data_IF_919837063213
#
_entry.id   IF_919837063213
#
_cell.length_a   1.000
_cell.length_b   1.000
_cell.length_c   1.000
_cell.angle_alpha   90.00
_cell.angle_beta   90.00
_cell.angle_gamma   90.00
#
_symmetry.space_group_name_H-M   'P 1'
#
loop_
_entity.id
_entity.type
_entity.pdbx_description
1 polymer ?
#
# COMPACT_ATOMS: atom_id res chain seq x y z
N UNK A 1 -102.03 19.11 -19.33
CA UNK A 1 -101.70 18.44 -18.23
C UNK A 1 -100.20 18.06 -18.27
N UNK A 2 -99.38 19.17 -18.33
CA UNK A 2 -98.00 19.23 -18.13
C UNK A 2 -96.92 18.53 -18.80
N UNK A 3 -96.52 18.21 -20.20
CA UNK A 3 -95.53 18.23 -21.33
C UNK A 3 -94.16 18.73 -20.77
N UNK A 4 -93.78 19.12 -19.67
CA UNK A 4 -93.23 19.84 -18.84
C UNK A 4 -92.48 19.19 -17.87
N UNK A 5 -92.94 18.71 -17.64
CA UNK A 5 -92.95 17.48 -16.09
C UNK A 5 -91.66 16.48 -16.88
N UNK A 6 -92.02 16.10 -18.06
CA UNK A 6 -91.25 14.85 -18.73
C UNK A 6 -89.65 15.38 -18.98
N UNK A 7 -89.90 16.82 -19.64
CA UNK A 7 -88.67 17.22 -20.37
C UNK A 7 -87.44 17.98 -19.59
N UNK A 8 -88.05 18.30 -17.98
CA UNK A 8 -87.61 18.48 -16.61
C UNK A 8 -87.01 17.25 -16.09
N UNK A 9 -87.23 15.81 -16.07
CA UNK A 9 -87.04 15.10 -16.25
C UNK A 9 -85.78 14.41 -16.93
N UNK A 10 -86.08 14.28 -18.02
CA UNK A 10 -85.30 14.02 -18.75
C UNK A 10 -83.90 14.76 -18.95
N UNK A 11 -84.03 16.04 -18.66
CA UNK A 11 -82.67 17.75 -18.15
C UNK A 11 -81.68 16.79 -16.69
N UNK A 12 -82.29 16.43 -16.20
CA UNK A 12 -81.83 15.92 -15.15
C UNK A 12 -80.93 14.97 -15.23
N UNK A 13 -81.47 14.23 -15.90
CA UNK A 13 -80.72 12.21 -16.13
C UNK A 13 -79.84 12.52 -16.87
N UNK A 14 -79.64 13.38 -18.66
CA UNK A 14 -78.75 13.87 -19.05
C UNK A 14 -77.61 15.11 -18.28
N UNK A 15 -78.06 15.57 -17.86
CA UNK A 15 -77.12 16.18 -16.95
C UNK A 15 -75.92 15.47 -15.85
N UNK A 16 -76.66 14.55 -15.05
CA UNK A 16 -76.26 13.33 -14.26
C UNK A 16 -75.41 12.17 -14.85
N UNK A 17 -75.84 12.40 -15.87
CA UNK A 17 -74.58 11.38 -16.58
C UNK A 17 -73.66 11.88 -17.54
N UNK A 18 -73.57 13.14 -17.80
CA UNK A 18 -72.71 14.17 -18.18
C UNK A 18 -71.71 14.68 -16.78
N UNK A 19 -72.10 14.53 -15.67
CA UNK A 19 -71.47 15.07 -14.34
C UNK A 19 -70.91 13.32 -14.09
N UNK A 20 -71.22 12.18 -14.39
CA UNK A 20 -70.55 10.88 -13.91
C UNK A 20 -69.65 10.33 -14.53
N UNK A 21 -69.71 11.18 -16.45
CA UNK A 21 -68.96 10.53 -17.46
C UNK A 21 -67.56 11.89 -17.14
N UNK A 22 -67.59 12.77 -16.69
CA UNK A 22 -66.77 13.93 -15.93
C UNK A 22 -66.07 13.03 -14.50
N UNK A 23 -66.72 12.64 -13.81
CA UNK A 23 -66.19 12.32 -12.82
C UNK A 23 -65.39 11.21 -13.16
N UNK A 24 -65.53 9.95 -14.32
CA UNK A 24 -64.98 8.77 -14.30
C UNK A 24 -63.49 9.73 -15.57
N UNK A 25 -63.90 10.40 -16.23
CA UNK A 25 -62.72 11.24 -16.82
C UNK A 25 -61.75 11.51 -16.13
N UNK A 26 -61.98 12.23 -14.65
CA UNK A 26 -61.47 13.10 -13.99
C UNK A 26 -60.19 12.24 -13.56
N UNK A 27 -60.86 10.89 -12.73
CA UNK A 27 -60.15 9.69 -11.90
C UNK A 27 -59.09 8.98 -12.96
N UNK A 28 -59.70 8.84 -14.28
CA UNK A 28 -58.65 8.37 -15.22
C UNK A 28 -57.60 9.43 -15.61
N UNK A 29 -57.57 10.69 -15.53
CA UNK A 29 -56.97 11.65 -15.86
C UNK A 29 -55.36 11.96 -14.43
N UNK A 30 -55.78 11.52 -13.05
CA UNK A 30 -55.75 11.34 -12.18
C UNK A 30 -54.21 10.24 -12.12
N UNK A 31 -55.03 9.09 -12.54
CA UNK A 31 -53.83 7.95 -12.68
C UNK A 31 -52.49 7.63 -13.10
N UNK A 32 -52.09 8.92 -14.22
CA UNK A 32 -50.63 8.96 -14.67
C UNK A 32 -49.91 9.92 -13.91
N UNK A 33 -50.24 10.84 -12.97
CA UNK A 33 -50.12 11.68 -12.05
C UNK A 33 -49.47 10.54 -10.38
N UNK A 34 -49.92 9.18 -10.99
CA UNK A 34 -49.37 8.96 -9.64
C UNK A 34 -48.22 7.68 -10.34
N UNK A 35 -47.97 7.87 -10.93
CA UNK A 35 -46.30 6.74 -11.84
C UNK A 35 -45.49 7.71 -12.19
N UNK A 36 -45.42 9.56 -11.39
CA UNK A 36 -44.36 10.07 -11.59
C UNK A 36 -43.57 10.17 -10.33
N UNK A 37 -43.51 8.84 -9.51
CA UNK A 37 -43.13 8.98 -8.15
C UNK A 37 -41.75 8.04 -8.43
N UNK A 38 -41.86 7.62 -9.32
CA UNK A 38 -40.28 6.57 -9.55
C UNK A 38 -39.08 7.27 -10.17
N UNK A 39 -39.24 8.66 -10.78
CA UNK A 39 -38.11 8.81 -11.48
C UNK A 39 -37.51 10.34 -10.41
N UNK A 40 -37.62 9.62 -9.18
CA UNK A 40 -36.21 10.28 -8.97
C UNK A 40 -34.94 9.16 -8.79
N UNK A 41 -34.10 9.57 -9.80
CA UNK A 41 -33.14 8.27 -10.10
C UNK A 41 -32.58 6.85 -9.53
N UNK A 42 -32.99 5.83 -11.38
CA UNK A 42 -32.48 4.70 -11.19
C UNK A 42 -30.79 4.64 -11.00
N UNK A 43 -30.74 4.83 -9.77
CA UNK A 43 -29.07 4.71 -8.90
C UNK A 43 -29.19 3.01 -9.68
N UNK A 44 -28.84 2.39 -10.86
CA UNK A 44 -28.57 1.29 -11.12
C UNK A 44 -26.55 1.36 -10.51
N UNK A 45 -26.23 1.37 -9.34
CA UNK A 45 -24.76 1.22 -8.82
C UNK A 45 -24.92 0.54 -8.05
N UNK A 46 -23.57 -0.42 -7.95
CA UNK A 46 -23.10 -1.84 -7.31
C UNK A 46 -21.87 -1.22 -6.83
N UNK A 47 -21.65 -0.94 -5.94
CA UNK A 47 -20.56 -0.66 -5.18
C UNK A 47 -19.60 -1.66 -5.01
N UNK A 48 -18.53 -2.40 -5.14
CA UNK A 48 -17.63 -3.23 -5.26
C UNK A 48 -16.15 -2.64 -4.04
N UNK A 49 -16.13 -3.10 -3.01
CA UNK A 49 -14.97 -3.29 -2.24
C UNK A 49 -14.11 -4.13 -1.98
N UNK A 50 -12.98 -3.98 -2.89
CA UNK A 50 -12.35 -5.39 -2.25
C UNK A 50 -10.97 -5.35 -1.95
N UNK A 51 -10.24 -5.97 -0.66
CA UNK A 51 -9.36 -5.84 -0.09
C UNK A 51 -8.36 -7.53 -0.79
N UNK A 52 -7.27 -6.93 -1.53
CA UNK A 52 -6.07 -7.95 -1.70
C UNK A 52 -4.97 -7.89 -1.03
N UNK A 53 -5.02 -9.17 -0.18
CA UNK A 53 -3.59 -9.62 0.75
C UNK A 53 -2.87 -10.45 -0.04
N UNK A 54 -1.73 -10.35 -0.62
CA UNK A 54 -0.58 -11.04 -1.45
C UNK A 54 0.59 -11.64 0.20
N UNK A 55 0.81 -12.67 0.86
CA UNK A 55 1.64 -13.18 1.52
C UNK A 55 2.55 -13.65 0.47
N UNK A 56 3.33 -13.25 0.70
CA UNK A 56 5.00 -13.61 -0.38
C UNK A 56 6.19 -14.01 0.61
N UNK A 57 6.44 -15.03 0.15
CA UNK A 57 8.10 -15.12 1.24
C UNK A 57 9.02 -14.54 -0.04
N UNK A 58 10.04 -13.79 1.02
CA UNK A 58 11.17 -13.40 0.40
C UNK A 58 11.85 -14.18 0.02
N UNK A 59 12.21 -13.54 -1.64
CA UNK A 59 12.98 -14.34 -2.13
C UNK A 59 14.69 -14.16 -2.60
N UNK A 60 15.22 -12.92 -1.30
CA UNK A 60 16.28 -12.67 -0.84
C UNK A 60 16.87 -12.50 0.22
N UNK A 61 17.72 -12.82 0.79
CA UNK A 61 18.51 -12.05 1.90
C UNK A 61 20.07 -11.41 1.63
N UNK A 62 19.69 -10.67 2.39
CA UNK A 62 20.73 -9.63 2.66
C UNK A 62 21.45 -10.19 3.59
N UNK A 63 22.73 -10.27 3.47
CA UNK A 63 23.72 -10.69 4.93
C UNK A 63 24.81 -9.33 5.01
N UNK A 64 25.52 -9.19 6.31
CA UNK A 64 26.31 -8.55 5.92
C UNK A 64 27.52 -9.20 7.09
N UNK A 65 28.97 -8.66 7.28
CA UNK A 65 29.79 -9.10 7.99
C UNK A 65 30.84 -8.34 7.92
N UNK A 66 31.53 -8.27 9.31
CA UNK A 66 32.59 -7.37 8.93
C UNK A 66 33.74 -7.91 9.39
N UNK A 67 35.24 -7.63 9.20
CA UNK A 67 36.45 -8.56 9.80
C UNK A 67 37.01 -7.16 10.70
N UNK A 68 37.05 -6.87 11.76
CA UNK A 68 38.02 -5.98 12.59
C UNK A 68 39.43 -6.40 12.98
N UNK A 69 40.49 -5.86 12.51
CA UNK A 69 41.75 -6.22 13.25
C UNK A 69 42.21 -5.16 13.54
N UNK A 70 43.13 -5.20 14.93
CA UNK A 70 43.85 -3.86 15.52
C UNK A 70 45.86 -4.24 15.84
N UNK A 71 46.42 -3.35 15.43
CA UNK A 71 47.53 -3.22 15.11
C UNK A 71 48.59 -1.81 15.57
N UNK A 72 49.55 -2.39 15.97
CA UNK A 72 50.26 -1.02 15.62
C UNK A 72 50.99 -0.65 14.15
N UNK A 73 51.08 -1.50 13.10
CA UNK A 73 51.62 -1.38 11.79
C UNK A 73 50.06 -2.02 10.81
N UNK A 74 49.83 -0.49 10.62
CA UNK A 74 48.99 -0.43 9.28
C UNK A 74 49.35 -1.36 8.12
N UNK A 75 50.59 -1.47 8.00
CA UNK A 75 50.70 -2.96 6.50
C UNK A 75 50.72 -3.96 7.14
N UNK A 76 51.40 -4.64 7.99
CA UNK A 76 50.74 -5.78 8.95
C UNK A 76 49.64 -6.14 9.08
N UNK A 77 48.63 -4.84 9.59
CA UNK A 77 47.08 -4.97 9.54
C UNK A 77 46.48 -5.30 8.31
N UNK A 78 46.85 -4.58 7.60
CA UNK A 78 45.95 -5.06 6.42
C UNK A 78 45.96 -6.48 5.90
N UNK A 79 47.42 -6.84 5.50
CA UNK A 79 47.76 -8.58 4.84
C UNK A 79 46.70 -9.29 6.44
N UNK A 80 47.23 -9.09 7.38
CA UNK A 80 46.59 -10.18 8.63
C UNK A 80 44.82 -10.14 8.18
N UNK A 81 44.86 -8.92 7.84
CA UNK A 81 42.72 -8.62 7.53
C UNK A 81 42.87 -9.33 6.21
N UNK A 82 43.44 -8.88 5.23
CA UNK A 82 43.11 -9.25 3.96
C UNK A 82 43.22 -10.80 3.58
N UNK A 83 43.71 -11.47 4.79
CA UNK A 83 43.62 -12.95 4.95
C UNK A 83 42.63 -13.89 5.29
N UNK A 84 42.26 -13.05 6.62
CA UNK A 84 41.08 -13.27 7.45
C UNK A 84 39.88 -13.35 6.28
N UNK A 85 39.98 -12.22 5.45
CA UNK A 85 38.93 -11.97 4.57
C UNK A 85 38.55 -12.68 3.55
N UNK A 86 40.02 -13.29 3.28
CA UNK A 86 39.67 -13.87 2.08
C UNK A 86 39.20 -15.61 2.51
N UNK A 87 39.69 -15.87 3.74
CA UNK A 87 39.32 -16.82 4.25
C UNK A 87 37.93 -17.01 4.74
N UNK A 88 37.24 -16.15 5.17
CA UNK A 88 35.81 -15.83 5.51
C UNK A 88 34.91 -16.13 3.81
N UNK A 89 35.06 -15.44 3.06
CA UNK A 89 34.66 -15.53 1.71
C UNK A 89 34.98 -16.83 1.19
N UNK A 90 36.02 -17.35 0.98
CA UNK A 90 35.89 -18.42 0.52
C UNK A 90 35.00 -19.58 1.60
N UNK A 91 34.86 -19.37 2.31
CA UNK A 91 33.50 -20.40 3.12
C UNK A 91 32.27 -20.33 2.35
N UNK A 92 32.18 -18.51 2.37
CA UNK A 92 30.95 -18.05 2.08
C UNK A 92 30.49 -18.76 0.43
N UNK A 93 31.57 -18.69 -0.45
CA UNK A 93 31.71 -19.15 -1.76
C UNK A 93 31.26 -20.56 -1.68
N UNK A 94 31.45 -21.33 -0.40
CA UNK A 94 31.72 -22.61 -0.38
C UNK A 94 30.14 -23.49 0.26
N UNK A 95 29.39 -22.41 0.35
CA UNK A 95 27.73 -22.44 0.89
C UNK A 95 26.84 -22.77 -0.33
N UNK A 96 27.46 -21.70 -1.65
CA UNK A 96 26.89 -21.70 -3.09
C UNK A 96 26.41 -20.51 -3.64
N UNK A 97 27.03 -19.08 -2.37
CA UNK A 97 26.98 -18.19 -3.15
C UNK A 97 27.81 -17.68 -4.43
N UNK A 98 27.38 -16.78 -4.99
CA UNK A 98 27.74 -16.73 -6.30
C UNK A 98 28.71 -15.26 -6.03
N UNK A 99 30.05 -15.20 -6.64
CA UNK A 99 31.34 -14.47 -6.51
C UNK A 99 30.15 -12.76 -7.11
N UNK A 100 29.44 -12.60 -7.85
CA UNK A 100 28.83 -11.91 -8.04
C UNK A 100 27.78 -11.00 -7.24
N UNK A 101 27.13 -12.03 -5.88
CA UNK A 101 26.45 -11.62 -4.86
C UNK A 101 27.12 -11.66 -3.87
N UNK A 102 28.29 -11.52 -3.83
CA UNK A 102 29.08 -10.61 -3.08
C UNK A 102 30.18 -8.95 -3.12
N UNK A 103 29.59 -8.33 -2.26
CA UNK A 103 30.36 -6.97 -2.39
C UNK A 103 30.60 -6.40 -1.77
N UNK A 104 32.23 -5.61 -1.66
CA UNK A 104 33.10 -5.75 -0.16
C UNK A 104 32.06 -3.86 -0.05
N UNK A 105 31.77 -3.75 0.94
CA UNK A 105 31.09 -2.87 1.44
C UNK A 105 32.16 -1.29 2.35
N UNK A 106 32.95 -1.97 2.91
CA UNK A 106 33.44 -0.40 3.47
C UNK A 106 34.98 -1.05 3.80
N UNK A 107 35.67 -0.09 3.65
CA UNK A 107 37.00 -0.63 4.22
C UNK A 107 37.45 0.55 5.21
N UNK A 108 37.70 0.35 6.42
CA UNK A 108 37.90 1.62 7.10
C UNK A 108 38.68 1.51 8.38
N UNK A 109 40.01 2.70 8.01
CA UNK A 109 41.35 2.40 9.20
C UNK A 109 41.36 3.85 9.53
N UNK A 110 41.15 3.17 10.87
CA UNK A 110 41.30 4.55 12.00
C UNK A 110 42.45 4.23 13.00
N UNK A 111 43.24 5.37 13.21
CA UNK A 111 44.43 5.46 14.42
C UNK A 111 43.55 5.57 15.87
N UNK A 112 43.77 4.72 17.24
CA UNK A 112 43.47 4.43 18.39
C UNK A 112 44.53 5.29 18.92
N UNK A 113 43.81 6.29 19.86
CA UNK A 113 45.16 7.11 20.76
C UNK A 113 44.41 6.67 22.00
N UNK A 114 45.40 6.98 22.67
CA UNK A 114 45.44 6.58 24.26
C UNK A 114 46.11 7.80 24.83
N UNK A 115 45.66 8.15 25.99
CA UNK A 115 45.58 9.12 26.73
C UNK A 115 47.00 8.98 27.85
N UNK A 116 48.06 9.56 27.95
CA UNK A 116 48.64 9.60 29.51
C UNK A 116 48.10 10.61 30.02
N UNK A 117 47.92 10.26 31.60
CA UNK A 117 47.71 10.83 32.63
C UNK A 117 48.67 11.65 33.05
N UNK A 118 49.88 10.92 33.35
CA UNK A 118 51.10 11.58 34.06
C UNK A 118 51.62 12.22 33.12
N UNK A 119 51.70 12.57 31.63
CA UNK A 119 52.45 13.27 30.45
C UNK A 119 51.53 14.21 29.89
N UNK A 120 50.33 14.02 30.26
CA UNK A 120 48.90 15.12 29.86
C UNK A 120 49.04 14.81 28.13
N UNK A 121 49.34 13.82 27.63
CA UNK A 121 49.65 13.83 25.73
C UNK A 121 49.01 12.43 25.00
N UNK A 122 48.19 12.80 24.66
CA UNK A 122 47.53 11.85 23.27
C UNK A 122 48.88 11.36 22.49
N UNK A 123 48.68 10.46 22.45
CA UNK A 123 49.80 9.19 21.38
C UNK A 123 48.89 8.47 20.56
N UNK A 124 48.87 8.02 19.72
CA UNK A 124 48.72 6.49 18.57
C UNK A 124 49.29 5.71 19.33
N UNK A 125 48.63 4.58 20.20
CA UNK A 125 48.61 3.35 20.61
C UNK A 125 48.15 2.00 19.49
N UNK A 126 47.88 2.32 18.55
CA UNK A 126 47.48 1.56 16.95
C UNK A 126 46.64 2.28 16.10
N UNK A 127 46.07 1.19 15.65
CA UNK A 127 45.02 1.71 14.19
C UNK A 127 43.79 -0.14 14.15
N UNK A 128 42.81 0.65 14.20
CA UNK A 128 42.05 -0.53 14.21
C UNK A 128 41.41 -0.32 12.54
N UNK A 129 41.54 -1.25 11.93
CA UNK A 129 41.04 -1.73 10.44
C UNK A 129 39.70 -2.46 10.41
N UNK A 130 38.45 -2.01 9.87
CA UNK A 130 37.42 -2.54 9.59
C UNK A 130 37.10 -2.53 7.92
N UNK A 131 36.55 -4.11 7.59
CA UNK A 131 36.45 -4.03 6.49
C UNK A 131 35.16 -4.95 6.38
N UNK A 132 33.51 -4.34 5.89
CA UNK A 132 32.63 -4.64 5.76
C UNK A 132 32.46 -5.52 4.45
N UNK A 133 31.53 -6.94 4.24
CA UNK A 133 31.17 -7.42 3.02
C UNK A 133 29.65 -7.51 2.88
N UNK A 134 29.02 -6.99 2.18
CA UNK A 134 27.74 -7.75 1.94
C UNK A 134 27.79 -8.95 0.70
N UNK A 135 26.80 -9.44 1.59
CA UNK A 135 26.24 -10.90 0.57
C UNK A 135 24.72 -11.50 0.60
N UNK A 136 24.84 -11.29 -0.32
CA UNK A 136 23.16 -11.65 -1.38
C UNK A 136 23.15 -12.86 -0.97
N UNK A 137 21.67 -13.79 -0.43
CA UNK A 137 21.42 -15.08 -1.27
C UNK A 137 20.23 -14.97 -1.15
#
# INVERSE_FOLDING_TARGET
MDNYAVGRRWFWVVVNIMLASASVALLVAVRPISRYGDSLISSRVFYVSAEGKAVVSPDIANLSFSVVSEGKDPAVLQEDNNTKMRAALDHVKAQGVDEKDIKTAQYDLQPRYEYDEKTRRSFISGYTLTQTVFVKV
#
